data_IF_132664530975
#
_entry.id   IF_132664530975
#
_cell.length_a   1.000
_cell.length_b   1.000
_cell.length_c   1.000
_cell.angle_alpha   90.00
_cell.angle_beta   90.00
_cell.angle_gamma   90.00
#
_symmetry.space_group_name_H-M   'P 1'
#
loop_
_entity.id
_entity.type
_entity.pdbx_description
1 polymer ?
#
# COMPACT_ATOMS: atom_id res chain seq x y z
N UNK A 1 6.65 12.42 -13.71
CA UNK A 1 5.76 11.73 -12.92
C UNK A 1 4.71 11.56 -14.08
N UNK A 2 4.71 10.22 -14.73
CA UNK A 2 3.32 10.09 -15.98
C UNK A 2 2.51 9.49 -15.17
N UNK A 3 1.00 10.51 -15.27
CA UNK A 3 -0.04 10.52 -14.81
C UNK A 3 -0.31 8.84 -14.63
N UNK A 4 -0.59 7.98 -13.68
CA UNK A 4 -0.89 6.66 -13.75
C UNK A 4 -2.57 6.59 -14.43
N UNK A 5 -2.03 5.86 -15.61
CA UNK A 5 -3.58 5.81 -16.12
C UNK A 5 -4.01 4.37 -15.88
N UNK A 6 -5.52 4.36 -15.70
CA UNK A 6 -6.19 3.32 -15.20
C UNK A 6 -6.59 2.29 -16.51
N UNK A 7 -6.20 1.22 -16.48
CA UNK A 7 -6.46 1.05 -17.72
C UNK A 7 -7.43 -0.24 -17.09
N UNK A 8 -8.92 0.03 -18.16
CA UNK A 8 -9.98 -0.35 -17.82
C UNK A 8 -9.73 -1.87 -18.93
N UNK A 9 -10.32 -3.40 -18.52
CA UNK A 9 -10.63 -4.54 -19.71
C UNK A 9 -11.72 -4.06 -19.52
N UNK A 10 -12.18 -4.45 -21.38
CA UNK A 10 -13.36 -4.83 -21.37
C UNK A 10 -13.99 -6.26 -21.39
N UNK A 11 -15.28 -6.75 -21.55
CA UNK A 11 -15.49 -7.90 -21.38
C UNK A 11 -14.66 -8.87 -22.51
N UNK A 12 -14.93 -9.92 -22.12
CA UNK A 12 -14.38 -10.97 -23.50
C UNK A 12 -15.82 -11.10 -24.93
N UNK A 13 -15.42 -10.91 -25.84
CA UNK A 13 -15.97 -10.69 -26.95
C UNK A 13 -14.96 -12.10 -28.03
N UNK A 14 -15.96 -12.27 -28.74
CA UNK A 14 -15.34 -13.70 -30.23
C UNK A 14 -14.24 -13.27 -30.51
N UNK A 15 -13.49 -12.21 -30.87
CA UNK A 15 -12.22 -11.58 -31.15
C UNK A 15 -11.21 -11.55 -30.42
N UNK A 16 -11.46 -11.96 -29.30
CA UNK A 16 -10.57 -12.42 -27.92
C UNK A 16 -9.83 -14.02 -27.76
N UNK A 17 -10.85 -15.06 -28.29
CA UNK A 17 -10.88 -16.06 -27.77
C UNK A 17 -9.05 -16.64 -28.15
N UNK A 18 -8.57 -15.71 -29.76
CA UNK A 18 -7.30 -16.38 -30.12
C UNK A 18 -6.36 -16.12 -28.93
N UNK A 19 -6.69 -14.59 -28.56
CA UNK A 19 -5.69 -14.09 -27.13
C UNK A 19 -6.01 -14.47 -25.81
N UNK A 20 -7.09 -15.20 -25.59
CA UNK A 20 -7.09 -16.23 -24.72
C UNK A 20 -6.75 -16.99 -24.59
N UNK A 21 -6.51 -18.32 -25.83
CA UNK A 21 -5.22 -19.50 -25.70
C UNK A 21 -4.27 -19.04 -25.45
N UNK A 22 -3.55 -18.04 -26.64
CA UNK A 22 -2.52 -17.54 -26.11
C UNK A 22 -1.89 -17.43 -24.57
N UNK A 23 -2.46 -16.50 -23.73
CA UNK A 23 -2.26 -16.24 -22.32
C UNK A 23 -2.83 -17.61 -21.51
N UNK A 24 -3.47 -18.57 -21.61
CA UNK A 24 -3.54 -19.98 -20.90
C UNK A 24 -2.50 -20.38 -21.52
N UNK A 25 -1.54 -20.76 -22.80
CA UNK A 25 -0.34 -21.09 -22.84
C UNK A 25 0.85 -20.87 -22.14
N UNK A 26 0.76 -19.17 -22.25
CA UNK A 26 1.51 -18.70 -21.39
C UNK A 26 1.51 -18.99 -19.90
N UNK A 27 0.44 -18.99 -19.69
CA UNK A 27 0.39 -19.32 -18.18
C UNK A 27 0.81 -20.93 -17.88
N UNK A 28 0.37 -21.64 -18.42
CA UNK A 28 1.33 -23.06 -18.59
C UNK A 28 2.72 -23.39 -18.68
N UNK A 29 3.12 -22.46 -19.70
CA UNK A 29 4.55 -22.10 -19.80
C UNK A 29 5.19 -21.91 -18.30
N UNK A 30 4.77 -20.75 -17.69
CA UNK A 30 5.33 -20.20 -16.87
C UNK A 30 5.20 -21.26 -15.70
N UNK A 31 4.36 -21.98 -15.18
CA UNK A 31 3.73 -23.20 -14.21
C UNK A 31 4.87 -24.18 -14.67
N UNK A 32 5.29 -24.65 -16.11
CA UNK A 32 6.39 -25.75 -16.09
C UNK A 32 7.71 -25.17 -15.99
N UNK A 33 8.01 -24.15 -16.18
CA UNK A 33 9.41 -23.14 -15.95
C UNK A 33 9.46 -23.27 -14.27
N UNK A 34 8.58 -22.75 -13.84
CA UNK A 34 8.68 -23.19 -12.06
C UNK A 34 9.19 -24.07 -11.70
N UNK A 35 8.26 -25.11 -12.46
CA UNK A 35 8.11 -26.59 -11.87
C UNK A 35 9.89 -27.20 -11.99
N UNK A 36 10.57 -27.33 -13.31
CA UNK A 36 11.73 -27.24 -13.85
C UNK A 36 12.39 -26.83 -12.62
N UNK A 37 12.67 -25.61 -12.37
CA UNK A 37 13.51 -24.93 -11.75
C UNK A 37 15.02 -25.00 -12.10
N UNK A 38 15.15 -24.82 -13.25
CA UNK A 38 16.21 -24.93 -14.61
C UNK A 38 16.85 -23.58 -14.01
N UNK A 39 18.31 -23.45 -14.18
CA UNK A 39 19.09 -22.27 -13.87
C UNK A 39 18.38 -21.05 -14.63
N UNK A 40 18.46 -19.91 -14.44
CA UNK A 40 17.31 -18.59 -14.61
C UNK A 40 15.85 -18.60 -14.60
N UNK A 41 15.10 -19.79 -14.12
CA UNK A 41 13.61 -19.87 -14.04
C UNK A 41 12.81 -18.56 -13.68
N UNK A 42 13.09 -17.80 -12.91
CA UNK A 42 12.99 -16.59 -12.34
C UNK A 42 12.77 -15.30 -13.53
N UNK A 43 14.05 -15.14 -14.17
CA UNK A 43 13.70 -14.34 -15.67
C UNK A 43 12.73 -15.20 -16.10
N UNK A 44 12.69 -16.21 -16.62
CA UNK A 44 12.03 -17.21 -18.05
C UNK A 44 10.39 -16.70 -17.19
N UNK A 45 10.41 -17.07 -16.14
CA UNK A 45 8.95 -16.37 -15.82
C UNK A 45 8.45 -15.11 -15.65
N UNK A 46 9.16 -14.00 -15.43
CA UNK A 46 9.06 -12.32 -15.70
C UNK A 46 9.44 -12.11 -16.90
N UNK A 47 9.70 -12.59 -17.71
CA UNK A 47 9.50 -12.58 -19.27
C UNK A 47 7.99 -13.05 -20.14
N UNK A 48 7.42 -14.33 -19.37
CA UNK A 48 6.55 -14.47 -19.85
C UNK A 48 5.38 -14.12 -19.38
N UNK A 49 5.39 -13.65 -17.80
CA UNK A 49 4.32 -12.65 -17.31
C UNK A 49 4.47 -11.22 -17.74
N UNK A 50 5.20 -10.60 -18.43
CA UNK A 50 5.24 -9.55 -19.15
C UNK A 50 4.53 -9.40 -20.71
N UNK A 51 4.61 -10.79 -21.07
CA UNK A 51 4.00 -11.05 -22.20
C UNK A 51 2.31 -10.80 -21.77
N UNK A 52 1.71 -11.90 -20.97
CA UNK A 52 0.72 -11.91 -20.59
C UNK A 52 0.07 -10.14 -20.17
N UNK A 53 1.00 -9.58 -19.61
CA UNK A 53 0.51 -8.33 -19.53
C UNK A 53 0.07 -7.74 -20.87
N UNK A 54 1.03 -7.77 -21.43
CA UNK A 54 1.06 -7.27 -22.96
C UNK A 54 0.15 -7.43 -23.79
N UNK A 55 -0.21 -8.74 -23.87
CA UNK A 55 -1.87 -9.25 -24.42
C UNK A 55 -2.85 -8.70 -23.26
N UNK A 56 -2.97 -9.06 -22.42
CA UNK A 56 -4.22 -8.27 -21.63
C UNK A 56 -4.37 -6.92 -22.04
N UNK A 57 -3.43 -5.97 -21.80
CA UNK A 57 -3.30 -4.32 -22.24
C UNK A 57 -3.77 -4.59 -23.84
N UNK A 58 -2.88 -5.45 -24.69
CA UNK A 58 -3.40 -4.88 -26.28
C UNK A 58 -4.86 -5.12 -25.98
N UNK A 59 -5.10 -6.39 -26.17
CA UNK A 59 -6.15 -7.35 -26.34
C UNK A 59 -7.90 -6.20 -25.76
N UNK A 60 -7.42 -6.22 -24.26
CA UNK A 60 -9.22 -5.84 -23.57
C UNK A 60 -8.97 -4.42 -22.99
N UNK A 61 -7.60 -3.55 -23.27
CA UNK A 61 -8.14 -2.29 -23.21
C UNK A 61 -9.03 -1.54 -23.82
N UNK A 62 -10.02 -1.06 -22.82
CA UNK A 62 -11.20 0.42 -23.52
C UNK A 62 -10.14 1.74 -24.02
N UNK A 63 -10.03 1.76 -25.14
CA UNK A 63 -9.55 3.10 -25.85
C UNK A 63 -10.41 4.29 -25.36
N UNK A 64 -11.82 3.98 -25.06
CA UNK A 64 -12.91 5.43 -24.84
C UNK A 64 -12.29 5.22 -23.23
N UNK A 65 -11.99 6.30 -23.26
CA UNK A 65 -11.23 6.86 -21.42
C UNK A 65 -12.78 7.82 -21.12
N UNK A 66 -13.84 6.78 -20.86
CA UNK A 66 -14.96 7.51 -20.14
C UNK A 66 -14.47 8.61 -19.37
N UNK A 67 -15.22 9.72 -18.91
CA UNK A 67 -15.24 11.11 -18.27
C UNK A 67 -14.84 10.82 -16.71
N UNK A 68 -15.72 9.78 -15.96
CA UNK A 68 -15.57 9.07 -14.97
C UNK A 68 -14.01 8.38 -14.70
N UNK A 69 -13.50 8.11 -15.41
CA UNK A 69 -12.54 7.37 -14.94
C UNK A 69 -11.18 8.65 -14.88
N UNK A 70 -11.15 9.32 -15.77
CA UNK A 70 -10.36 10.36 -15.73
C UNK A 70 -10.85 11.06 -14.43
N UNK A 71 -11.88 11.32 -13.66
CA UNK A 71 -12.57 11.90 -12.39
C UNK A 71 -11.77 11.45 -11.34
N UNK A 72 -12.16 9.69 -11.66
CA UNK A 72 -11.44 8.76 -10.54
C UNK A 72 -10.05 8.99 -10.55
N UNK A 73 -9.46 8.92 -11.84
CA UNK A 73 -7.27 9.13 -11.37
C UNK A 73 -7.04 10.41 -10.91
N UNK A 74 -7.81 11.77 -11.52
CA UNK A 74 -7.70 12.86 -10.04
C UNK A 74 -7.68 12.61 -9.02
N UNK A 75 -8.68 12.31 -8.39
CA UNK A 75 -8.89 11.75 -6.99
C UNK A 75 -8.03 10.93 -6.49
N UNK A 76 -7.59 9.77 -7.14
CA UNK A 76 -6.28 9.06 -6.45
C UNK A 76 -5.19 9.67 -6.32
N UNK A 77 -4.89 10.62 -7.09
CA UNK A 77 -3.75 11.37 -7.50
C UNK A 77 -3.88 12.52 -6.42
N UNK A 78 -4.92 13.35 -6.23
CA UNK A 78 -4.72 14.21 -5.56
C UNK A 78 -5.13 13.56 -3.76
N UNK A 79 -5.61 12.21 -3.47
CA UNK A 79 -5.30 10.93 -2.30
C UNK A 79 -3.75 10.83 -2.28
N UNK A 80 -3.04 10.46 -3.38
CA UNK A 80 -1.98 10.10 -2.78
C UNK A 80 -0.86 10.97 -2.91
N UNK A 81 -1.02 12.31 -2.51
CA UNK A 81 -0.22 13.28 -2.64
C UNK A 81 -0.32 13.32 -1.26
N UNK A 82 -1.97 13.88 -0.89
CA UNK A 82 -2.35 14.31 0.78
C UNK A 82 -1.77 12.89 1.46
N UNK A 83 -1.50 11.71 0.79
CA UNK A 83 -1.12 10.35 2.11
C UNK A 83 0.40 10.57 2.35
N UNK A 84 0.99 11.31 0.75
CA UNK A 84 2.27 11.11 0.67
C UNK A 84 3.14 12.25 1.86
N UNK A 85 1.71 13.59 1.25
CA UNK A 85 2.41 14.68 2.98
C UNK A 85 1.83 13.90 4.52
N UNK A 86 1.25 13.27 4.78
CA UNK A 86 0.94 12.50 5.68
C UNK A 86 2.02 11.71 6.02
N UNK A 87 2.51 10.94 5.31
CA UNK A 87 3.94 10.26 5.55
C UNK A 87 5.52 11.16 5.99
N UNK A 88 5.26 12.23 6.05
CA UNK A 88 6.25 13.07 5.73
C UNK A 88 6.44 13.65 7.32
N UNK A 89 4.88 14.28 7.14
CA UNK A 89 4.99 14.93 8.69
C UNK A 89 3.73 14.32 9.56
N UNK A 90 3.76 13.20 9.56
CA UNK A 90 2.84 12.09 10.35
C UNK A 90 3.47 12.62 12.53
N UNK A 91 4.08 13.02 12.53
CA UNK A 91 4.65 12.95 13.70
C UNK A 91 3.82 14.50 14.33
N UNK A 92 3.85 15.58 13.23
CA UNK A 92 2.86 16.36 13.89
C UNK A 92 1.20 16.48 13.59
N UNK A 93 0.57 17.67 14.80
CA UNK A 93 -0.71 17.30 14.60
C UNK A 93 -1.61 17.75 13.62
N UNK A 94 -2.08 16.83 12.84
CA UNK A 94 -2.10 15.99 11.57
C UNK A 94 -3.75 16.66 11.97
N UNK A 95 -4.55 17.42 11.32
CA UNK A 95 -6.08 17.55 11.72
C UNK A 95 -6.53 17.45 9.91
N UNK A 96 -7.62 16.96 9.56
CA UNK A 96 -8.80 16.63 8.58
C UNK A 96 -8.55 18.20 7.65
N UNK A 97 -9.28 19.13 8.85
CA UNK A 97 -9.65 20.12 8.29
C UNK A 97 -8.33 21.50 8.11
N UNK A 98 -7.07 20.93 8.53
CA UNK A 98 -5.88 21.47 7.89
C UNK A 98 -5.51 21.14 6.72
N UNK A 99 -5.45 19.95 6.46
CA UNK A 99 -5.21 19.30 5.26
C UNK A 99 -6.17 19.45 4.11
N UNK A 100 -7.38 19.29 4.29
CA UNK A 100 -8.60 20.04 3.42
C UNK A 100 -7.93 21.47 2.72
N UNK A 101 -7.84 22.65 4.20
CA UNK A 101 -7.61 23.72 3.67
C UNK A 101 -6.33 23.92 3.05
N UNK A 102 -5.05 22.82 3.35
CA UNK A 102 -4.05 23.41 2.22
C UNK A 102 -4.06 22.61 0.68
N UNK A 103 -4.76 21.42 0.69
CA UNK A 103 -4.81 20.99 -0.94
C UNK A 103 -6.31 21.10 -1.44
N UNK A 104 -7.01 22.20 -0.77
CA UNK A 104 -8.08 23.22 -1.42
C UNK A 104 -9.57 21.95 -1.44
N UNK A 105 -9.49 21.47 -0.50
CA UNK A 105 -10.97 20.80 -0.39
C UNK A 105 -11.74 21.27 1.08
N UNK A 106 -12.71 20.27 1.23
CA UNK A 106 -13.87 20.56 1.98
C UNK A 106 -13.48 19.38 2.96
N UNK A 107 -13.60 19.45 4.30
CA UNK A 107 -13.48 18.67 4.95
C UNK A 107 -14.47 17.15 4.98
N UNK A 108 -15.58 17.62 4.43
CA UNK A 108 -16.95 16.20 3.96
C UNK A 108 -16.31 15.88 2.99
N UNK A 109 -15.77 16.47 1.98
CA UNK A 109 -15.26 16.05 0.31
C UNK A 109 -13.60 14.67 1.05
N UNK A 110 -13.01 15.57 1.82
CA UNK A 110 -11.96 14.93 2.11
C UNK A 110 -12.01 13.52 2.60
N UNK A 111 -12.67 13.57 3.88
CA UNK A 111 -13.14 12.51 4.45
C UNK A 111 -14.15 11.01 3.71
N UNK A 112 -14.90 11.71 2.44
CA UNK A 112 -15.67 10.82 1.83
C UNK A 112 -14.64 10.46 0.74
N UNK A 113 -13.00 10.77 0.63
CA UNK A 113 -12.45 10.20 -0.55
C UNK A 113 -11.37 9.36 0.38
N UNK A 114 -11.07 9.37 1.84
CA UNK A 114 -10.36 8.75 2.63
C UNK A 114 -11.06 7.14 2.76
N UNK A 115 -12.52 7.43 2.82
CA UNK A 115 -13.45 6.19 2.95
C UNK A 115 -13.74 5.79 2.02
N UNK A 116 -13.82 6.46 0.73
CA UNK A 116 -13.91 5.79 -0.75
C UNK A 116 -12.70 4.79 -1.14
N UNK A 117 -11.90 5.69 -0.73
CA UNK A 117 -10.14 5.24 -1.78
C UNK A 117 -9.46 4.33 -0.81
N UNK A 118 -9.27 4.76 0.61
CA UNK A 118 -8.41 4.17 1.62
C UNK A 118 -8.94 3.43 2.64
N UNK A 119 -10.36 3.17 2.28
CA UNK A 119 -11.50 2.05 2.93
C UNK A 119 -11.48 2.01 4.77
N UNK A 120 -10.68 3.51 4.62
CA UNK A 120 -10.41 3.73 6.50
C UNK A 120 -10.86 5.20 6.59
N UNK A 121 -10.88 5.98 8.19
CA UNK A 121 -11.23 7.48 7.97
C UNK A 121 -9.52 7.94 8.13
N UNK A 122 -9.71 9.35 8.40
CA UNK A 122 -8.02 10.03 8.46
C UNK A 122 -7.58 9.66 9.65
N UNK A 123 -8.38 9.55 10.48
CA UNK A 123 -7.58 8.97 11.68
C UNK A 123 -6.93 7.85 12.12
N UNK A 124 -7.80 6.93 11.23
CA UNK A 124 -7.37 5.62 11.21
C UNK A 124 -6.03 5.51 10.34
N UNK A 125 -6.04 6.35 8.90
CA UNK A 125 -4.96 6.18 8.34
C UNK A 125 -3.64 6.81 8.48
N UNK A 126 -4.18 7.55 9.67
CA UNK A 126 -2.75 8.42 10.42
C UNK A 126 -2.18 7.36 11.32
N UNK A 127 -3.10 6.88 12.13
CA UNK A 127 -2.71 6.05 13.36
C UNK A 127 -2.12 4.83 13.06
N UNK A 128 -2.09 4.74 11.69
CA UNK A 128 -1.82 3.48 10.84
C UNK A 128 -0.14 3.66 10.39
N UNK A 129 0.16 5.25 10.15
CA UNK A 129 1.53 5.31 9.35
C UNK A 129 2.13 5.75 10.91
N UNK A 130 1.74 6.45 11.97
CA UNK A 130 2.27 6.27 13.08
C UNK A 130 2.87 4.94 13.86
N UNK A 131 1.71 4.22 14.20
CA UNK A 131 1.76 2.45 14.43
C UNK A 131 3.34 1.92 13.43
N UNK A 132 2.91 2.27 12.70
CA UNK A 132 4.19 1.10 11.14
C UNK A 132 5.60 1.68 11.83
N UNK A 133 6.11 3.21 12.02
CA UNK A 133 6.81 4.00 12.27
C UNK A 133 7.65 3.55 13.23
N UNK A 134 6.34 3.35 14.42
CA UNK A 134 7.06 3.32 16.13
C UNK A 134 7.27 1.82 16.26
N UNK A 135 6.62 0.90 15.25
CA UNK A 135 7.08 -0.35 15.13
C UNK A 135 8.19 -1.28 14.64
N UNK A 136 8.85 -0.26 13.61
CA UNK A 136 10.17 -0.03 13.04
C UNK A 136 10.74 0.37 14.36
N UNK A 137 11.15 1.36 15.03
CA UNK A 137 11.91 1.82 15.54
C UNK A 137 12.17 1.03 17.34
N UNK A 138 11.19 0.46 17.74
CA UNK A 138 10.70 -0.40 18.88
C UNK A 138 11.39 -1.88 18.53
N UNK A 139 11.78 -2.35 16.93
CA UNK A 139 12.62 -3.35 16.33
C UNK A 139 14.35 -2.96 16.11
N UNK A 140 14.49 -2.30 16.05
CA UNK A 140 15.61 -1.43 15.37
C UNK A 140 16.42 -0.24 16.39
N UNK A 141 15.97 -0.03 17.32
CA UNK A 141 16.40 0.65 18.25
C UNK A 141 16.30 0.51 19.94
N UNK A 142 17.23 1.09 20.78
CA UNK A 142 16.71 0.70 22.60
C UNK A 142 16.56 2.22 22.76
N UNK A 143 15.58 2.88 22.39
CA UNK A 143 14.87 4.04 22.46
C UNK A 143 13.21 3.31 23.51
N UNK A 144 13.40 4.10 24.55
CA UNK A 144 12.36 3.83 25.91
C UNK A 144 10.61 3.81 24.82
N UNK A 145 10.34 2.87 25.40
CA UNK A 145 8.41 2.90 24.63
C UNK A 145 7.95 4.59 24.47
N UNK A 146 8.06 4.95 25.77
CA UNK A 146 8.20 6.63 26.03
C UNK A 146 8.65 7.00 25.16
N UNK A 147 9.81 7.46 24.70
CA UNK A 147 10.10 8.23 23.14
C UNK A 147 10.13 7.76 22.63
N UNK A 148 9.61 6.25 21.90
CA UNK A 148 9.38 5.81 20.83
C UNK A 148 7.72 6.35 20.65
N UNK A 149 6.96 6.26 21.36
CA UNK A 149 5.60 6.77 21.30
C UNK A 149 5.20 8.29 21.04
N UNK A 150 6.11 9.37 21.49
CA UNK A 150 5.77 10.68 21.59
C UNK A 150 6.55 10.73 20.42
N UNK A 151 8.04 10.69 20.00
CA UNK A 151 8.49 10.81 18.58
C UNK A 151 7.81 10.10 17.39
N UNK A 152 6.64 9.71 17.69
CA UNK A 152 5.88 8.93 16.70
C UNK A 152 4.55 9.64 16.46
N UNK A 153 4.61 10.76 17.16
CA UNK A 153 3.32 11.37 17.43
C UNK A 153 2.07 10.83 18.01
N UNK A 154 2.58 9.75 19.06
CA UNK A 154 1.01 9.56 19.87
C UNK A 154 1.07 10.57 21.18
N UNK A 155 -0.16 10.85 21.73
CA UNK A 155 0.03 11.38 22.76
C UNK A 155 0.53 10.94 23.85
N UNK A 156 0.75 9.81 24.30
CA UNK A 156 0.96 9.44 25.44
C UNK A 156 1.64 7.86 24.83
N UNK A 157 2.85 7.68 26.40
CA UNK A 157 2.85 5.60 26.13
C UNK A 157 2.08 5.02 26.32
N UNK A 158 0.64 5.36 27.18
CA UNK A 158 -0.83 4.50 27.41
C UNK A 158 -1.31 4.24 26.20
N UNK A 159 -1.40 5.59 25.73
CA UNK A 159 -1.97 5.76 24.12
C UNK A 159 -1.62 4.97 23.26
N UNK A 160 -0.36 4.81 22.84
CA UNK A 160 0.58 4.15 21.88
C UNK A 160 0.66 2.56 22.47
N UNK A 161 0.30 2.22 23.76
CA UNK A 161 0.49 0.96 24.19
C UNK A 161 -0.74 0.30 24.09
N UNK A 162 -1.81 0.70 24.27
CA UNK A 162 -3.38 0.56 24.03
C UNK A 162 -3.47 0.08 22.61
N UNK A 163 -3.41 0.72 21.89
CA UNK A 163 -3.04 0.84 20.09
C UNK A 163 -2.43 -0.46 19.44
N UNK A 164 -1.06 -0.34 20.40
CA UNK A 164 -0.57 -1.74 20.11
C UNK A 164 -0.98 -2.88 20.19
N UNK A 165 -1.61 -2.97 21.33
CA UNK A 165 -2.12 -4.22 22.16
C UNK A 165 -3.43 -4.38 21.23
N UNK A 166 -3.65 -3.67 21.17
CA UNK A 166 -5.41 -3.96 20.02
C UNK A 166 -4.99 -4.51 18.88
N UNK A 167 -3.94 -4.03 18.31
CA UNK A 167 -3.04 -4.14 16.63
C UNK A 167 -2.13 -5.83 16.76
N UNK A 168 -1.30 -6.01 17.66
CA UNK A 168 -0.67 -7.15 17.20
C UNK A 168 -0.86 -8.06 18.92
N UNK A 169 -1.90 -8.18 19.75
CA UNK A 169 -2.25 -9.05 20.73
C UNK A 169 -1.40 -8.82 22.02
N UNK A 170 -0.52 -8.04 21.88
CA UNK A 170 0.76 -8.11 22.73
C UNK A 170 1.32 -6.65 22.89
N UNK A 171 1.74 -6.74 24.33
CA UNK A 171 2.36 -5.32 24.89
C UNK A 171 4.06 -4.87 24.21
N UNK A 172 3.82 -3.82 23.72
CA UNK A 172 5.15 -2.99 22.80
C UNK A 172 6.57 -3.80 23.75
N UNK A 173 6.72 -3.81 25.33
CA UNK A 173 8.08 -4.35 25.78
C UNK A 173 7.86 -5.60 25.92
N UNK A 174 7.27 -6.66 25.44
CA UNK A 174 7.23 -7.79 25.12
C UNK A 174 8.21 -7.94 23.90
N UNK A 175 7.73 -7.18 22.99
CA UNK A 175 8.66 -7.10 21.79
C UNK A 175 9.96 -6.66 21.44
N UNK A 176 10.02 -5.61 22.55
CA UNK A 176 11.29 -5.13 22.91
C UNK A 176 12.66 -6.35 23.36
N UNK A 177 12.03 -6.98 24.50
CA UNK A 177 12.55 -8.32 25.44
C UNK A 177 12.92 -9.15 24.13
N UNK A 178 12.39 -9.84 23.23
CA UNK A 178 12.82 -10.58 22.33
C UNK A 178 13.65 -10.36 21.47
N UNK A 179 13.52 -9.00 20.90
CA UNK A 179 14.57 -8.35 20.01
C UNK A 179 15.86 -8.66 20.62
N UNK A 180 15.96 -7.85 21.74
CA UNK A 180 17.61 -8.34 22.80
C UNK A 180 17.52 -9.35 22.81
N UNK A 181 16.72 -10.58 23.11
CA UNK A 181 16.96 -11.74 23.61
C UNK A 181 17.88 -12.76 22.18
N UNK A 182 17.31 -11.92 20.90
CA UNK A 182 17.85 -12.43 19.74
C UNK A 182 19.37 -11.93 19.51
N UNK A 183 19.62 -10.69 19.32
CA UNK A 183 20.91 -10.25 19.80
C UNK A 183 22.15 -11.20 20.88
N UNK A 184 21.48 -11.08 21.44
CA UNK A 184 22.49 -11.71 22.80
C UNK A 184 22.64 -13.25 22.38
N UNK A 185 21.84 -14.01 21.43
CA UNK A 185 22.35 -15.32 21.11
C UNK A 185 22.87 -15.59 19.75
N UNK A 186 23.21 -14.72 18.90
CA UNK A 186 24.29 -14.40 17.92
C UNK A 186 25.38 -14.08 18.11
N UNK A 187 25.84 -13.43 19.12
CA UNK A 187 27.07 -13.00 20.33
C UNK A 187 27.73 -13.91 20.87
#
# INVERSE_FOLDING_TARGET
>A
FTAQRFIRFRSRNEESEETDRRMVSLIREMYRVYVSGETGYEFRIRAVFYEVLYLMVSAYRETEVEENALKISRRLDALSKITTYMREHYKEDLRLSGLAAMFGYSDAYLSRMFRKYAKVNFKTYLQDIRMAYAYKELLNTDHTISSIALDNGFASSRAFSREFVKRYGILPGRVERQNHKNVKKVL
#
